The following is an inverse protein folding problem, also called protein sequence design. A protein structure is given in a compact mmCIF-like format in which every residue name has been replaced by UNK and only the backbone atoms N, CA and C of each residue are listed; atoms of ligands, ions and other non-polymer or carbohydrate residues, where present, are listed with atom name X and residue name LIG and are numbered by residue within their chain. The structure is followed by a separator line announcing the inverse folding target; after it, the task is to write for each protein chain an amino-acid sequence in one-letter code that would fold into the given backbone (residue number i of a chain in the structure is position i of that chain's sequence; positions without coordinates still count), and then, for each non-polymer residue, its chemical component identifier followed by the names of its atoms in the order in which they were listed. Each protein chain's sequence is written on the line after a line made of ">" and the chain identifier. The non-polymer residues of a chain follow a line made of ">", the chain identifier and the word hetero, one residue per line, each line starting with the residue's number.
data_IF_438965750135
#
_entry.id   IF_438965750135
#
_cell.length_a   1.000
_cell.length_b   1.000
_cell.length_c   1.000
_cell.angle_alpha   90.00
_cell.angle_beta   90.00
_cell.angle_gamma   90.00
#
_symmetry.space_group_name_H-M   'P 1'
#
loop_
_entity.id
_entity.type
_entity.pdbx_description
1 polymer ?
#
# COMPACT_ATOMS: atom_id res chain seq x y z
N UNK A 1 -53.26 27.66 -14.82
CA UNK A 1 -52.75 26.39 -15.85
C UNK A 1 -51.80 25.52 -15.48
N UNK A 2 -52.13 24.57 -15.10
CA UNK A 2 -51.32 23.53 -14.52
C UNK A 2 -50.69 22.34 -15.90
N UNK A 3 -49.45 22.94 -15.55
CA UNK A 3 -47.92 22.70 -16.47
C UNK A 3 -47.73 21.30 -15.92
N UNK A 4 -48.07 20.10 -16.20
CA UNK A 4 -47.13 18.65 -16.19
C UNK A 4 -46.23 18.46 -16.18
N UNK A 5 -44.64 18.09 -15.60
CA UNK A 5 -43.85 17.57 -15.52
C UNK A 5 -43.97 16.18 -16.48
N UNK A 6 -43.02 16.18 -17.24
CA UNK A 6 -42.45 15.21 -17.50
C UNK A 6 -42.20 13.87 -17.04
N UNK A 7 -42.76 12.70 -17.16
CA UNK A 7 -41.50 11.52 -16.40
C UNK A 7 -40.72 11.04 -17.70
N UNK A 8 -39.51 11.13 -17.32
CA UNK A 8 -38.84 10.56 -18.27
C UNK A 8 -37.41 10.27 -18.12
N UNK A 9 -36.40 9.06 -17.10
CA UNK A 9 -35.21 8.51 -17.57
C UNK A 9 -35.51 6.77 -17.10
N UNK A 10 -35.61 5.95 -17.75
CA UNK A 10 -34.99 4.65 -17.51
C UNK A 10 -33.41 4.85 -17.33
N UNK A 11 -32.78 4.51 -16.18
CA UNK A 11 -31.43 4.64 -15.58
C UNK A 11 -30.61 3.14 -16.78
N UNK A 12 -29.94 4.28 -17.94
CA UNK A 12 -28.87 2.68 -18.48
C UNK A 12 -28.46 2.10 -17.17
N UNK A 13 -28.43 0.38 -18.23
CA UNK A 13 -27.83 -0.33 -17.36
C UNK A 13 -26.77 -0.17 -16.72
N UNK A 14 -26.15 -0.37 -15.12
CA UNK A 14 -24.86 -0.06 -14.55
C UNK A 14 -23.97 -0.87 -15.25
N UNK A 15 -22.86 -0.34 -15.64
CA UNK A 15 -20.84 -1.21 -16.73
C UNK A 15 -20.49 -1.99 -15.67
N UNK A 16 -20.63 -3.44 -15.88
CA UNK A 16 -20.74 -4.84 -15.38
C UNK A 16 -18.89 -5.06 -15.72
N UNK A 17 -18.27 -5.22 -14.57
CA UNK A 17 -17.07 -5.49 -14.56
C UNK A 17 -16.49 -6.89 -14.94
N UNK A 18 -15.86 -7.11 -15.91
CA UNK A 18 -15.26 -7.84 -16.21
C UNK A 18 -14.50 -9.26 -15.09
N UNK A 19 -15.28 -10.25 -14.69
CA UNK A 19 -14.79 -11.23 -13.56
C UNK A 19 -13.75 -12.38 -14.37
N UNK A 20 -12.87 -12.78 -13.72
CA UNK A 20 -11.88 -13.71 -14.41
C UNK A 20 -12.51 -15.19 -13.88
N UNK A 21 -12.68 -16.14 -14.27
CA UNK A 21 -13.16 -17.75 -13.64
C UNK A 21 -11.56 -18.34 -13.67
N UNK A 22 -11.83 -19.33 -12.78
CA UNK A 22 -10.80 -20.17 -12.35
C UNK A 22 -10.31 -20.82 -13.35
N UNK A 23 -10.79 -21.36 -14.34
CA UNK A 23 -10.34 -22.03 -15.70
C UNK A 23 -10.06 -21.05 -16.57
N UNK A 24 -10.21 -20.06 -16.71
CA UNK A 24 -9.64 -18.81 -17.60
C UNK A 24 -8.34 -18.56 -16.75
N UNK A 25 -7.98 -18.37 -15.95
CA UNK A 25 -7.05 -17.59 -15.24
C UNK A 25 -6.04 -19.04 -15.48
N UNK A 26 -6.21 -20.28 -15.11
CA UNK A 26 -5.38 -21.25 -15.70
C UNK A 26 -4.89 -21.45 -16.86
N UNK A 27 -5.88 -21.08 -17.79
CA UNK A 27 -5.54 -21.12 -19.50
C UNK A 27 -4.15 -19.72 -19.67
N UNK A 28 -4.97 -18.81 -18.75
CA UNK A 28 -3.59 -18.05 -19.03
C UNK A 28 -2.21 -17.67 -18.27
N UNK A 29 -2.27 -18.82 -17.14
CA UNK A 29 -1.27 -18.99 -16.60
C UNK A 29 -0.67 -20.18 -17.60
N UNK A 30 -1.03 -21.42 -18.13
CA UNK A 30 -0.23 -22.02 -18.96
C UNK A 30 0.48 -21.80 -20.04
N UNK A 31 -0.66 -20.64 -21.10
CA UNK A 31 -0.34 -20.01 -21.87
C UNK A 31 0.95 -19.03 -22.12
N UNK A 32 0.88 -18.65 -20.33
CA UNK A 32 2.04 -17.38 -19.96
C UNK A 32 3.51 -18.34 -19.80
N UNK A 33 3.25 -19.54 -19.07
CA UNK A 33 4.48 -20.19 -18.78
C UNK A 33 4.99 -21.17 -20.10
N UNK A 34 4.63 -21.54 -21.21
CA UNK A 34 4.73 -22.01 -22.56
C UNK A 34 5.07 -21.29 -22.93
N UNK A 35 5.15 -19.76 -23.51
CA UNK A 35 5.24 -18.73 -24.18
C UNK A 35 6.58 -18.36 -24.00
N UNK A 36 7.15 -18.40 -25.47
CA UNK A 36 9.09 -17.94 -25.28
C UNK A 36 9.40 -16.67 -24.80
N UNK A 37 10.20 -15.84 -24.28
CA UNK A 37 10.45 -14.30 -23.32
C UNK A 37 9.91 -13.16 -24.45
N UNK A 38 10.22 -13.65 -25.80
CA UNK A 38 10.12 -12.22 -26.49
C UNK A 38 7.80 -12.21 -27.34
N UNK A 39 7.02 -13.17 -26.90
CA UNK A 39 5.99 -13.39 -26.90
C UNK A 39 4.92 -13.41 -25.53
N UNK A 40 5.09 -13.61 -24.18
CA UNK A 40 4.75 -13.22 -23.42
C UNK A 40 4.16 -12.06 -23.29
N UNK A 41 4.52 -11.03 -23.75
CA UNK A 41 4.10 -9.51 -23.85
C UNK A 41 2.87 -9.70 -24.81
N UNK A 42 2.60 -10.38 -26.04
CA UNK A 42 1.95 -10.47 -27.10
C UNK A 42 0.40 -11.33 -26.74
N UNK A 43 1.00 -12.49 -25.31
CA UNK A 43 -0.56 -13.14 -24.74
C UNK A 43 -1.09 -11.67 -23.95
N UNK A 44 -0.36 -11.03 -23.14
CA UNK A 44 -1.00 -10.17 -22.14
C UNK A 44 -1.71 -8.97 -23.11
N UNK A 45 -1.51 -8.67 -23.79
CA UNK A 45 -2.11 -7.61 -25.14
C UNK A 45 -3.36 -8.29 -25.27
N UNK A 46 -3.34 -9.35 -25.92
CA UNK A 46 -4.53 -9.81 -26.52
C UNK A 46 -5.71 -9.65 -25.42
N UNK A 47 -5.54 -10.47 -23.96
CA UNK A 47 -6.34 -10.31 -23.29
C UNK A 47 -7.01 -9.21 -22.36
N UNK A 48 -5.99 -8.49 -22.75
CA UNK A 48 -5.76 -6.75 -21.69
C UNK A 48 -5.48 -7.15 -20.55
N UNK A 49 -4.44 -7.74 -20.11
CA UNK A 49 -3.57 -8.54 -18.95
C UNK A 49 -2.19 -7.78 -18.52
N UNK A 50 -2.46 -7.01 -16.98
CA UNK A 50 -1.07 -7.12 -16.31
C UNK A 50 -0.01 -7.91 -16.26
N UNK A 51 1.16 -7.85 -15.84
CA UNK A 51 2.26 -8.70 -15.52
C UNK A 51 1.91 -9.21 -14.28
N UNK A 52 1.59 -8.39 -13.35
CA UNK A 52 1.30 -8.95 -11.93
C UNK A 52 0.33 -9.45 -11.77
N UNK A 53 -1.08 -9.77 -12.78
CA UNK A 53 -2.18 -11.03 -12.72
C UNK A 53 -1.91 -12.02 -12.60
N UNK A 54 -0.80 -12.63 -13.43
CA UNK A 54 0.03 -13.70 -13.97
C UNK A 54 0.58 -14.02 -12.89
N UNK A 55 1.33 -13.09 -12.49
CA UNK A 55 2.14 -13.45 -11.33
C UNK A 55 1.40 -13.46 -9.85
N UNK A 56 0.46 -13.45 -9.69
CA UNK A 56 -0.77 -13.58 -8.51
C UNK A 56 -1.28 -14.90 -8.44
N UNK A 57 -1.69 -15.09 -10.13
CA UNK A 57 -2.51 -16.47 -10.41
C UNK A 57 -1.17 -17.57 -10.37
N UNK A 58 -0.34 -17.52 -10.43
CA UNK A 58 0.71 -18.42 -10.45
C UNK A 58 1.13 -18.59 -8.81
N UNK A 59 1.65 -17.27 -8.13
CA UNK A 59 1.26 -17.62 -6.93
C UNK A 59 0.20 -18.53 -5.96
N UNK A 60 -0.87 -18.11 -6.43
CA UNK A 60 -2.36 -19.05 -5.99
C UNK A 60 -2.42 -19.95 -6.82
N UNK A 61 -1.69 -20.45 -8.11
CA UNK A 61 -1.69 -22.02 -8.19
C UNK A 61 -0.84 -23.07 -7.39
N UNK A 62 0.41 -22.27 -7.20
CA UNK A 62 1.22 -23.01 -6.61
C UNK A 62 0.93 -22.91 -5.39
N UNK A 63 0.40 -22.28 -4.58
CA UNK A 63 -0.05 -22.40 -2.94
C UNK A 63 -1.79 -23.31 -3.39
N UNK A 64 -1.73 -24.04 -4.24
CA UNK A 64 -3.15 -24.57 -4.43
C UNK A 64 -4.79 -24.21 -3.93
N UNK A 65 -4.68 -22.83 -3.79
CA UNK A 65 -5.46 -22.07 -3.56
C UNK A 65 -6.52 -21.29 -4.71
N UNK A 66 -6.59 -22.19 -5.84
CA UNK A 66 -7.07 -21.56 -7.26
C UNK A 66 -8.83 -21.25 -6.77
N UNK A 67 -9.78 -22.25 -6.14
CA UNK A 67 -10.84 -22.15 -5.95
C UNK A 67 -11.51 -21.23 -5.19
N UNK A 68 -10.30 -20.35 -4.27
CA UNK A 68 -10.69 -19.90 -3.52
C UNK A 68 -10.22 -18.30 -4.20
N UNK A 69 -10.02 -18.34 -4.91
CA UNK A 69 -9.67 -16.77 -5.42
C UNK A 69 -11.34 -16.25 -6.52
N UNK A 70 -12.44 -16.07 -5.19
CA UNK A 70 -13.25 -15.35 -5.01
C UNK A 70 -12.79 -14.18 -5.08
N UNK A 71 -12.79 -12.85 -5.69
CA UNK A 71 -12.26 -11.55 -5.56
C UNK A 71 -11.98 -11.30 -4.30
N UNK A 72 -11.54 -10.99 -3.70
CA UNK A 72 -10.89 -10.67 -1.78
C UNK A 72 -11.19 -9.04 -1.87
N UNK A 73 -11.44 -8.47 -2.87
CA UNK A 73 -12.19 -7.25 -3.11
C UNK A 73 -13.58 -7.09 -2.81
N UNK A 74 -14.38 -8.24 -2.97
CA UNK A 74 -15.82 -8.44 -2.84
C UNK A 74 -16.19 -9.17 -2.17
N UNK A 75 -15.21 -10.01 -0.93
CA UNK A 75 -15.89 -11.04 0.01
C UNK A 75 -16.00 -10.02 0.96
N UNK A 76 -16.84 -10.66 2.05
CA UNK A 76 -17.44 -9.58 3.48
C UNK A 76 -16.27 -9.61 4.66
N UNK A 77 -16.32 -8.60 5.19
CA UNK A 77 -15.05 -8.48 6.04
C UNK A 77 -13.79 -9.64 6.48
N UNK A 78 -12.56 -9.26 6.30
CA UNK A 78 -11.96 -10.26 7.01
C UNK A 78 -12.02 -10.19 8.60
N UNK A 79 -12.31 -11.73 8.86
CA UNK A 79 -11.94 -11.68 9.91
C UNK A 79 -9.94 -12.17 10.48
N UNK A 80 -9.46 -11.14 11.88
CA UNK A 80 -8.19 -11.41 11.87
C UNK A 80 -7.95 -12.66 12.53
N UNK A 81 -6.97 -13.30 12.20
CA UNK A 81 -6.40 -14.24 12.69
C UNK A 81 -5.43 -13.86 13.68
N UNK A 82 -5.40 -14.59 14.79
CA UNK A 82 -4.78 -14.06 16.18
C UNK A 82 -3.47 -14.26 15.88
N UNK A 83 -2.30 -13.72 16.97
CA UNK A 83 -0.97 -14.13 16.49
C UNK A 83 0.16 -15.13 17.45
N UNK A 84 -0.75 -16.42 17.48
CA UNK A 84 -0.15 -17.53 18.11
C UNK A 84 0.29 -18.65 16.96
N UNK A 85 -0.20 -18.83 15.93
CA UNK A 85 -0.32 -19.37 14.72
C UNK A 85 1.29 -19.37 13.90
N UNK A 86 1.71 -18.15 14.41
CA UNK A 86 3.29 -17.53 13.94
C UNK A 86 4.36 -18.06 14.07
N UNK A 87 4.16 -18.51 16.07
CA UNK A 87 5.08 -19.46 16.14
C UNK A 87 5.45 -20.82 16.37
N UNK A 88 4.53 -21.26 15.59
CA UNK A 88 4.32 -23.21 15.84
C UNK A 88 5.42 -23.06 14.17
N UNK A 89 5.52 -22.22 13.24
CA UNK A 89 5.99 -22.77 12.10
C UNK A 89 7.86 -22.23 11.98
N UNK A 90 7.94 -21.37 12.91
CA UNK A 90 9.08 -20.69 13.39
C UNK A 90 10.47 -21.68 14.25
N UNK A 91 9.58 -22.23 15.14
CA UNK A 91 10.24 -23.53 15.84
C UNK A 91 10.79 -24.78 14.51
N UNK A 92 10.54 -24.80 13.54
CA UNK A 92 10.75 -25.90 12.55
C UNK A 92 11.69 -25.65 11.71
N UNK A 93 12.09 -24.71 11.52
CA UNK A 93 13.52 -23.96 10.68
C UNK A 93 14.45 -23.64 11.01
N UNK A 94 14.80 -24.59 12.50
CA UNK A 94 15.92 -24.22 13.53
C UNK A 94 17.05 -25.25 13.49
N UNK A 95 16.80 -26.64 12.97
CA UNK A 95 17.43 -27.83 13.02
C UNK A 95 17.70 -28.44 11.38
N UNK A 96 18.78 -28.04 11.59
CA UNK A 96 19.53 -28.87 9.92
C UNK A 96 20.99 -28.14 9.44
N UNK A 97 22.09 -27.90 10.13
CA UNK A 97 23.11 -27.93 9.42
C UNK A 97 24.30 -28.85 9.99
N UNK A 98 24.94 -29.98 8.85
CA UNK A 98 26.26 -30.47 8.93
C UNK A 98 25.74 -30.91 7.37
N UNK A 99 27.04 -30.86 7.16
CA UNK A 99 27.65 -31.98 5.98
C UNK A 99 27.41 -32.28 4.27
N UNK A 100 28.34 -31.72 3.51
CA UNK A 100 29.42 -32.08 2.92
C UNK A 100 29.81 -31.52 1.59
N UNK A 101 31.24 -31.20 1.23
CA UNK A 101 31.45 -30.43 -0.03
C UNK A 101 31.77 -31.41 -1.09
N UNK A 102 32.09 -30.62 -2.34
CA UNK A 102 32.99 -30.69 -2.92
C UNK A 102 33.26 -29.47 -4.05
N UNK A 103 34.82 -29.11 -4.10
CA UNK A 103 35.57 -29.30 -4.93
C UNK A 103 35.58 -27.70 -6.30
N UNK A 104 36.58 -26.98 -6.29
CA UNK A 104 36.43 -25.73 -6.97
C UNK A 104 36.57 -25.52 -8.55
N UNK A 105 35.33 -24.92 -8.77
CA UNK A 105 35.40 -25.25 -10.05
C UNK A 105 35.08 -23.11 -10.32
N UNK A 106 35.60 -22.48 -11.40
CA UNK A 106 35.69 -21.20 -11.49
C UNK A 106 34.37 -20.61 -12.41
N UNK A 107 33.78 -19.69 -11.64
CA UNK A 107 32.88 -19.16 -12.54
C UNK A 107 31.64 -18.37 -11.91
N UNK A 108 31.85 -16.65 -11.47
CA UNK A 108 31.05 -16.37 -11.26
C UNK A 108 30.63 -15.58 -9.73
N UNK A 109 31.41 -14.76 -8.65
CA UNK A 109 30.76 -14.06 -7.95
C UNK A 109 29.55 -13.22 -7.75
N UNK A 110 28.40 -14.18 -7.87
CA UNK A 110 27.03 -13.41 -7.61
C UNK A 110 26.73 -13.54 -6.33
N UNK A 111 27.40 -12.52 -5.27
CA UNK A 111 26.95 -12.82 -3.93
C UNK A 111 27.68 -12.02 -2.93
N UNK A 112 28.47 -10.97 -3.01
CA UNK A 112 29.31 -10.40 -2.46
C UNK A 112 28.36 -9.01 -1.77
N UNK A 113 27.60 -8.80 -2.53
CA UNK A 113 26.77 -7.49 -2.08
C UNK A 113 25.88 -8.04 -0.74
N UNK A 114 25.63 -8.92 -0.24
CA UNK A 114 24.48 -9.16 0.82
C UNK A 114 24.81 -9.38 1.71
N UNK A 115 26.12 -9.89 2.37
CA UNK A 115 26.59 -9.69 3.69
C UNK A 115 26.97 -8.06 4.01
N UNK A 116 27.23 -7.13 3.20
CA UNK A 116 26.67 -6.11 3.54
C UNK A 116 25.58 -5.61 3.79
N UNK A 117 24.62 -5.75 3.66
CA UNK A 117 23.30 -5.33 4.55
C UNK A 117 23.03 -5.88 5.81
N UNK A 118 23.72 -6.87 6.21
CA UNK A 118 23.50 -7.52 7.65
C UNK A 118 22.97 -6.38 8.82
N UNK A 119 24.41 -5.24 8.20
CA UNK A 119 24.10 -3.99 9.68
C UNK A 119 22.91 -3.28 8.89
N UNK A 120 23.13 -3.22 7.62
CA UNK A 120 21.74 -1.92 7.05
C UNK A 120 20.29 -2.59 6.90
N UNK A 121 20.00 -3.05 6.17
CA UNK A 121 18.12 -3.43 5.75
C UNK A 121 17.96 -4.46 6.64
N UNK A 122 18.46 -5.58 7.24
CA UNK A 122 18.65 -6.59 7.98
C UNK A 122 18.24 -5.89 9.28
N UNK A 123 18.86 -5.36 9.65
CA UNK A 123 17.89 -4.54 11.23
C UNK A 123 17.15 -3.43 11.24
N UNK A 124 17.17 -3.07 10.05
CA UNK A 124 15.82 -2.16 9.67
C UNK A 124 14.47 -3.31 9.34
N UNK A 125 14.52 -4.63 8.65
CA UNK A 125 13.61 -5.11 8.75
C UNK A 125 13.20 -5.82 9.86
N UNK A 126 14.01 -5.54 11.26
CA UNK A 126 13.93 -6.28 12.19
C UNK A 126 13.24 -5.64 13.55
N UNK A 127 13.22 -4.03 13.26
CA UNK A 127 12.82 -3.12 13.93
C UNK A 127 13.86 -2.15 14.73
N UNK A 128 15.24 -2.58 14.39
CA UNK A 128 15.95 -1.75 15.44
C UNK A 128 16.68 -1.25 14.93
N UNK A 129 16.01 -0.18 14.01
CA UNK A 129 16.11 0.91 13.46
C UNK A 129 16.67 2.34 14.39
N UNK A 130 16.06 2.13 15.63
CA UNK A 130 15.87 2.81 16.60
C UNK A 130 17.66 3.09 17.53
N UNK A 131 17.76 1.53 17.36
CA UNK A 131 18.82 1.64 18.25
C UNK A 131 20.44 1.58 17.11
N UNK A 132 20.05 1.14 15.87
CA UNK A 132 20.61 0.74 14.95
C UNK A 132 21.42 1.96 14.18
N UNK A 133 20.80 3.43 13.85
CA UNK A 133 20.59 4.44 13.57
C UNK A 133 21.96 5.04 13.71
N UNK A 134 21.95 6.01 14.90
CA UNK A 134 23.10 6.22 15.73
C UNK A 134 24.34 5.65 15.05
N UNK A 135 24.34 4.06 15.81
CA UNK A 135 26.17 3.29 15.27
C UNK A 135 26.00 3.79 13.95
N UNK A 136 25.06 3.11 13.21
CA UNK A 136 25.53 3.54 11.27
C UNK A 136 25.49 4.83 11.21
N UNK A 137 25.00 5.77 11.99
CA UNK A 137 25.54 7.10 11.40
C UNK A 137 27.04 8.00 12.27
N UNK A 138 27.30 7.30 13.09
CA UNK A 138 28.89 7.36 13.56
C UNK A 138 29.61 6.68 12.48
N UNK A 139 29.32 5.56 12.35
CA UNK A 139 30.23 4.51 11.24
C UNK A 139 30.04 5.31 9.97
N UNK A 140 28.89 6.13 9.56
CA UNK A 140 29.01 6.58 8.35
C UNK A 140 29.96 8.15 8.55
N UNK A 141 30.03 8.81 9.18
CA UNK A 141 30.68 10.06 9.60
C UNK A 141 32.01 9.78 9.92
N UNK A 142 32.44 8.55 10.35
CA UNK A 142 34.01 8.45 9.76
C UNK A 142 34.45 7.45 8.63
N UNK A 143 33.66 7.34 7.53
CA UNK A 143 34.60 6.78 6.44
C UNK A 143 33.77 7.47 5.38
N UNK A 144 33.05 8.43 5.49
CA UNK A 144 32.82 9.49 4.56
C UNK A 144 34.02 10.55 4.22
N UNK A 145 34.78 11.00 4.74
CA UNK A 145 35.85 11.76 4.34
C UNK A 145 36.67 11.28 3.77
N UNK A 146 37.13 9.82 3.98
CA UNK A 146 37.96 9.29 2.86
C UNK A 146 37.53 8.34 1.63
N UNK A 147 36.34 8.05 1.43
CA UNK A 147 35.46 7.03 0.77
C UNK A 147 34.36 8.00 -0.59
N UNK A 148 34.30 8.48 0.22
CA UNK A 148 33.10 9.75 -0.22
C UNK A 148 31.46 9.67 0.03
N UNK A 149 30.73 10.33 -0.42
CA UNK A 149 29.19 9.57 -0.06
C UNK A 149 28.90 7.93 -0.24
N UNK A 150 28.96 7.79 -1.68
CA UNK A 150 28.39 6.84 -2.21
C UNK A 150 29.59 5.19 -1.54
N UNK A 151 30.34 5.36 -1.60
CA UNK A 151 31.45 4.24 -0.81
C UNK A 151 30.66 4.05 0.68
N UNK A 152 30.60 5.25 1.52
CA UNK A 152 30.34 5.31 2.80
C UNK A 152 29.00 4.63 3.14
N UNK A 153 27.86 5.18 1.88
CA UNK A 153 26.31 4.31 1.72
C UNK A 153 26.58 3.33 1.67
N UNK A 154 27.44 2.66 0.67
CA UNK A 154 27.51 1.20 0.79
C UNK A 154 27.92 0.53 1.74
N UNK A 155 28.96 0.91 2.65
CA UNK A 155 30.08 0.31 3.25
C UNK A 155 29.07 0.19 5.04
N UNK A 156 28.46 1.30 5.05
CA UNK A 156 27.14 1.38 6.41
C UNK A 156 26.05 0.55 6.26
N UNK A 157 25.74 0.44 5.20
CA UNK A 157 24.20 0.09 4.93
C UNK A 157 23.41 0.74 4.52
N UNK A 158 23.87 2.09 4.63
CA UNK A 158 23.00 3.47 4.68
C UNK A 158 22.19 3.42 3.79
N UNK A 159 21.04 3.56 3.29
CA UNK A 159 20.19 4.35 2.51
C UNK A 159 21.11 5.71 1.69
N UNK A 160 20.93 6.11 0.50
CA UNK A 160 21.78 7.17 0.02
C UNK A 160 20.45 8.05 0.16
N UNK A 161 19.57 7.72 -0.33
CA UNK A 161 18.12 8.45 -0.53
C UNK A 161 17.58 8.95 0.98
N UNK A 162 17.80 8.44 2.45
CA UNK A 162 17.98 8.95 3.20
C UNK A 162 19.07 9.82 4.01
N UNK A 163 20.09 9.69 3.52
CA UNK A 163 20.88 10.65 3.87
C UNK A 163 21.39 11.85 3.03
N UNK A 164 20.19 11.54 1.75
CA UNK A 164 20.16 13.21 0.98
C UNK A 164 18.98 13.78 1.69
N UNK A 165 17.93 13.17 2.13
CA UNK A 165 16.20 13.98 2.74
C UNK A 165 16.70 14.03 4.15
N UNK A 166 18.23 13.58 4.83
CA UNK A 166 18.49 14.26 6.04
C UNK A 166 19.73 15.82 5.70
N UNK A 167 20.14 15.77 4.96
CA UNK A 167 20.92 16.67 4.28
C UNK A 167 20.08 17.70 3.91
N UNK A 168 18.75 17.83 2.89
CA UNK A 168 17.98 18.51 2.49
C UNK A 168 16.46 18.06 3.17
N UNK A 169 16.22 18.85 4.77
CA UNK A 169 14.83 18.27 4.90
C UNK A 169 13.53 19.65 4.46
N UNK A 170 12.78 18.47 4.36
CA UNK A 170 12.04 19.16 3.56
C UNK A 170 11.34 20.61 4.22
N UNK A 171 11.36 22.14 3.84
CA UNK A 171 10.76 22.86 4.93
C UNK A 171 9.53 22.39 5.38
N UNK A 172 9.14 23.10 6.74
CA UNK A 172 7.88 22.89 7.08
C UNK A 172 7.01 23.73 6.19
N UNK A 173 5.89 22.41 6.22
CA UNK A 173 4.83 23.26 5.16
C UNK A 173 4.29 24.48 6.08
N UNK A 174 4.34 25.41 5.05
CA UNK A 174 3.34 26.54 5.71
C UNK A 174 1.95 26.13 6.26
N UNK A 175 1.77 26.35 7.68
CA UNK A 175 0.34 26.07 7.96
C UNK A 175 -0.67 27.05 6.92
N UNK A 176 -1.45 25.79 6.37
CA UNK A 176 -2.45 26.48 5.15
C UNK A 176 -3.49 27.38 5.99
N UNK A 177 -3.65 28.42 6.03
CA UNK A 177 -5.25 29.12 6.88
C UNK A 177 -6.37 28.53 6.03
N UNK A 178 -6.66 28.47 6.60
CA UNK A 178 -8.36 27.89 5.89
C UNK A 178 -8.84 29.14 5.24
N UNK A 179 -9.14 28.60 4.13
CA UNK A 179 -10.22 29.69 2.60
C UNK A 179 -11.16 29.93 3.19
N UNK A 180 -11.75 30.92 4.21
CA UNK A 180 -13.45 31.30 4.39
C UNK A 180 -13.42 31.63 2.99
N UNK A 181 -15.00 30.90 2.90
CA UNK A 181 -15.48 31.37 1.85
C UNK A 181 -16.38 32.66 1.83
N UNK A 182 -16.47 33.23 0.60
CA UNK A 182 -16.66 34.74 0.70
C UNK A 182 -18.34 35.12 1.58
N UNK A 183 -19.06 33.83 1.11
CA UNK A 183 -20.33 33.56 2.09
C UNK A 183 -20.17 33.11 3.33
N UNK A 184 -19.50 32.89 3.92
CA UNK A 184 -19.41 32.07 5.44
C UNK A 184 -20.07 33.55 6.49
N UNK A 185 -20.77 33.49 6.63
CA UNK A 185 -21.22 34.06 7.87
C UNK A 185 -20.09 34.27 8.74
N UNK A 186 -19.59 35.23 9.24
CA UNK A 186 -18.91 35.76 10.62
C UNK A 186 -19.35 35.22 11.76
N UNK A 187 -18.35 34.70 12.68
CA UNK A 187 -18.67 34.65 13.85
C UNK A 187 -19.55 35.76 14.83
N UNK A 188 -19.68 36.92 14.48
CA UNK A 188 -20.92 37.29 15.13
C UNK A 188 -21.70 37.32 14.80
N UNK A 189 -22.58 37.27 13.10
CA UNK A 189 -23.38 36.65 12.45
C UNK A 189 -24.05 35.75 12.67
N UNK A 190 -23.20 34.59 12.91
CA UNK A 190 -23.47 33.17 13.48
C UNK A 190 -24.12 33.67 15.30
N UNK A 191 -23.77 34.13 16.02
CA UNK A 191 -24.29 34.11 17.41
C UNK A 191 -25.28 35.18 17.35
N UNK A 192 -25.61 36.03 16.16
CA UNK A 192 -26.73 36.51 15.85
C UNK A 192 -27.95 35.59 15.08
N UNK A 193 -27.35 34.83 14.52
CA UNK A 193 -28.53 33.76 14.25
C UNK A 193 -28.62 32.74 15.22
N UNK A 194 -27.58 32.08 15.58
CA UNK A 194 -28.41 31.51 16.78
C UNK A 194 -29.28 31.79 17.92
N UNK A 195 -28.72 33.28 18.29
CA UNK A 195 -29.62 33.50 19.17
C UNK A 195 -30.94 33.95 18.63
N UNK A 196 -31.33 34.34 18.03
CA UNK A 196 -32.78 34.68 16.71
C UNK A 196 -33.33 33.30 17.07
N UNK A 197 -32.75 31.75 16.47
CA UNK A 197 -33.26 30.92 17.00
C UNK A 197 -33.78 29.94 18.22
N UNK A 198 -32.97 30.70 18.76
CA UNK A 198 -33.23 30.49 20.20
C UNK A 198 -34.31 31.68 20.82
N UNK A 199 -34.62 32.49 20.02
CA UNK A 199 -35.44 33.53 20.58
C UNK A 199 -37.26 32.80 21.06
N UNK A 200 -38.03 33.18 21.98
CA UNK A 200 -38.79 32.61 22.33
C UNK A 200 -40.04 32.68 20.90
N UNK A 201 -39.96 33.22 20.46
CA UNK A 201 -40.85 33.31 19.00
C UNK A 201 -40.62 32.20 18.24
N UNK A 202 -39.42 32.00 17.79
CA UNK A 202 -39.41 31.02 16.87
C UNK A 202 -39.76 29.84 18.25
N UNK A 203 -39.12 29.45 19.13
CA UNK A 203 -39.95 27.98 20.26
C UNK A 203 -40.42 27.98 19.98
N UNK A 204 -41.65 28.89 20.20
CA UNK A 204 -43.25 28.89 20.10
C UNK A 204 -43.61 28.73 18.68
N UNK A 205 -43.20 29.18 17.55
CA UNK A 205 -43.34 29.10 16.41
C UNK A 205 -43.38 27.38 15.86
N UNK A 206 -42.11 26.87 16.35
CA UNK A 206 -41.92 25.79 16.41
C UNK A 206 -42.80 23.98 17.21
N UNK A 207 -42.95 24.52 18.45
CA UNK A 207 -44.12 24.35 19.00
C UNK A 207 -45.56 24.31 18.84
N UNK A 208 -46.04 25.19 17.86
CA UNK A 208 -47.28 25.10 17.55
C UNK A 208 -47.33 24.62 15.91
N UNK A 209 -45.97 24.60 15.67
CA UNK A 209 -45.98 23.46 14.17
C UNK A 209 -45.76 21.59 14.50
N UNK A 210 -45.46 21.42 15.40
CA UNK A 210 -45.72 19.84 16.05
C UNK A 210 -46.84 19.51 16.85
N UNK A 211 -47.53 20.19 17.34
CA UNK A 211 -49.05 20.38 17.70
C UNK A 211 -50.13 20.32 16.29
N UNK A 212 -49.44 20.31 15.42
CA UNK A 212 -50.35 20.38 13.85
C UNK A 212 -50.18 19.27 13.38
N UNK A 213 -49.77 18.59 13.60
CA UNK A 213 -49.30 16.99 12.67
C UNK A 213 -50.22 15.65 13.25
#
# INVERSE_FOLDING_TARGET
>A
MTSTKPAGSDPAPRPKRRSFSPEYKLRIVAEYDGAPRNEKGAVLRRERLYHSHVKEWRAARDAGALENLVDRRTGPARVKKSATEVENEKAAAAGGAAAEGPGPEQGRTRGDGKSFRALGNDLRERGLNPAAGPVVDEAFTGVEAQLGITAACRLTGRSRATHYRRLRPVPPRRARVPQVQPSALTAEERAAVVELMNSEGVRRACARADLGA
#
